data_IF_458141087938
#
_entry.id   IF_458141087938
#
_cell.length_a   1.000
_cell.length_b   1.000
_cell.length_c   1.000
_cell.angle_alpha   90.00
_cell.angle_beta   90.00
_cell.angle_gamma   90.00
#
_symmetry.space_group_name_H-M   'P 1'
#
loop_
_entity.id
_entity.type
_entity.pdbx_description
1 polymer ?
#
# COMPACT_ATOMS: atom_id res chain seq x y z
N UNK A 1 39.05 61.69 10.47
CA UNK A 1 39.64 60.43 11.93
C UNK A 1 38.73 59.78 12.73
N UNK A 2 38.07 58.95 11.71
CA UNK A 2 37.46 58.33 11.86
C UNK A 2 37.51 57.07 12.46
N UNK A 3 37.10 57.00 14.16
CA UNK A 3 37.77 55.95 15.17
C UNK A 3 36.29 54.78 14.36
N UNK A 4 36.87 53.87 13.47
CA UNK A 4 36.02 53.00 13.96
C UNK A 4 36.00 51.78 15.32
N UNK A 5 34.98 51.87 15.85
CA UNK A 5 34.70 51.11 17.18
C UNK A 5 34.65 49.55 17.02
N UNK A 6 35.79 49.05 16.77
CA UNK A 6 36.11 47.38 16.82
C UNK A 6 35.18 47.14 17.92
N UNK A 7 33.76 46.66 17.82
CA UNK A 7 32.97 45.76 18.99
C UNK A 7 33.94 44.40 19.10
N UNK A 8 34.39 44.48 20.05
CA UNK A 8 35.22 43.41 20.66
C UNK A 8 34.58 42.08 20.66
N UNK A 9 34.39 41.08 20.26
CA UNK A 9 33.45 40.19 19.73
C UNK A 9 33.79 39.62 21.66
N UNK A 10 33.11 39.41 22.37
CA UNK A 10 33.40 38.48 23.80
C UNK A 10 34.03 37.26 23.01
N UNK A 11 35.02 36.98 23.80
CA UNK A 11 35.29 35.30 23.68
C UNK A 11 33.86 34.41 24.45
N UNK A 12 34.05 33.29 23.21
CA UNK A 12 32.95 32.84 23.26
C UNK A 12 33.16 31.74 24.47
N UNK A 13 32.21 31.68 25.61
CA UNK A 13 32.52 31.23 26.97
C UNK A 13 32.06 29.15 26.81
N UNK A 14 33.17 28.28 27.11
CA UNK A 14 32.31 27.27 27.04
C UNK A 14 31.88 26.45 27.83
N UNK A 15 31.05 25.93 27.88
CA UNK A 15 29.89 24.48 28.50
C UNK A 15 30.15 24.70 29.89
N UNK A 16 31.68 24.74 30.16
CA UNK A 16 32.21 24.08 31.28
C UNK A 16 32.15 22.95 31.50
N UNK A 17 31.64 22.18 30.82
CA UNK A 17 31.77 20.55 30.52
C UNK A 17 33.56 19.93 30.09
N UNK A 18 34.53 19.55 30.09
CA UNK A 18 35.54 18.78 29.82
C UNK A 18 35.42 17.58 29.55
N UNK A 19 35.82 17.18 28.50
CA UNK A 19 36.32 15.52 27.99
C UNK A 19 37.73 15.16 27.90
N UNK A 20 38.19 14.27 28.13
CA UNK A 20 39.91 13.90 28.10
C UNK A 20 40.51 14.54 28.86
N UNK A 21 40.21 15.75 29.61
CA UNK A 21 40.90 16.41 30.91
C UNK A 21 41.00 17.99 29.50
N UNK A 22 41.22 17.85 28.75
CA UNK A 22 41.11 19.11 28.05
C UNK A 22 40.44 20.17 27.20
N UNK A 23 39.71 19.03 26.17
CA UNK A 23 38.51 19.04 25.13
C UNK A 23 37.27 19.73 26.07
N UNK A 24 37.01 21.06 25.32
CA UNK A 24 35.89 21.78 25.65
C UNK A 24 35.28 22.41 24.46
N UNK A 25 33.44 22.33 24.35
CA UNK A 25 32.81 22.85 23.60
C UNK A 25 32.69 24.36 23.84
N UNK A 26 32.58 24.83 22.65
CA UNK A 26 32.04 26.24 23.26
C UNK A 26 30.77 26.40 23.03
N UNK A 27 29.85 27.17 23.78
CA UNK A 27 28.56 27.74 24.29
C UNK A 27 27.83 29.20 23.22
N UNK A 28 27.82 28.22 22.19
CA UNK A 28 27.49 29.05 20.94
C UNK A 28 25.93 29.47 21.09
N UNK A 29 25.15 30.81 21.00
CA UNK A 29 23.75 30.65 20.45
C UNK A 29 23.71 30.07 19.85
N UNK A 30 22.43 29.47 20.05
CA UNK A 30 21.69 28.75 18.53
C UNK A 30 21.22 29.85 17.42
N UNK A 31 21.52 29.04 16.34
CA UNK A 31 20.89 30.68 14.90
C UNK A 31 19.67 30.82 14.54
N UNK A 32 19.12 31.97 14.66
CA UNK A 32 17.29 32.42 14.65
C UNK A 32 16.98 31.37 13.93
N UNK A 33 17.06 30.98 12.81
CA UNK A 33 16.68 30.25 11.73
C UNK A 33 16.21 28.48 12.55
N UNK A 34 17.34 28.25 13.14
CA UNK A 34 16.53 26.95 13.84
C UNK A 34 15.57 27.14 14.55
N UNK A 35 15.94 28.15 16.02
CA UNK A 35 14.75 28.34 16.90
C UNK A 35 13.63 28.54 15.92
N UNK A 36 13.04 29.42 14.65
CA UNK A 36 11.59 30.02 14.06
C UNK A 36 11.34 28.02 13.75
N UNK A 37 12.47 27.01 12.68
CA UNK A 37 12.16 25.95 12.64
C UNK A 37 11.47 25.72 13.37
N UNK A 38 12.27 25.07 15.05
CA UNK A 38 11.68 24.33 16.34
C UNK A 38 10.37 24.74 16.24
N UNK A 39 10.23 26.01 16.65
CA UNK A 39 8.64 26.58 17.08
C UNK A 39 7.89 26.54 15.99
N UNK A 40 8.34 25.96 14.87
CA UNK A 40 7.09 25.71 13.75
C UNK A 40 6.99 24.42 13.88
N UNK A 41 7.94 23.55 14.00
CA UNK A 41 7.86 22.01 14.64
C UNK A 41 7.00 21.81 15.33
N UNK A 42 6.73 22.51 16.39
CA UNK A 42 5.98 22.74 17.53
C UNK A 42 4.73 23.05 17.65
N UNK A 43 4.32 24.09 16.86
CA UNK A 43 2.83 24.92 16.28
C UNK A 43 2.42 23.41 15.72
N UNK A 44 2.79 22.69 14.51
CA UNK A 44 2.62 21.26 13.89
C UNK A 44 2.38 20.49 14.62
N UNK A 45 3.27 20.28 15.23
CA UNK A 45 2.58 19.06 16.08
C UNK A 45 1.18 19.15 17.41
N UNK A 46 1.06 20.66 17.68
CA UNK A 46 -0.27 20.87 18.34
C UNK A 46 -1.26 20.62 17.76
N UNK A 47 -1.15 21.24 16.15
CA UNK A 47 -2.14 21.28 15.10
C UNK A 47 -2.53 20.08 14.36
N UNK A 48 -1.53 19.09 14.43
CA UNK A 48 -1.64 17.56 14.23
C UNK A 48 -2.25 16.71 15.41
N UNK A 49 -1.93 16.85 16.61
CA UNK A 49 -2.66 16.14 17.68
C UNK A 49 -4.32 16.61 17.67
N UNK A 50 -4.09 18.09 17.41
CA UNK A 50 -5.65 18.15 17.26
C UNK A 50 -6.53 17.77 16.24
N UNK A 51 -5.82 17.66 15.10
CA UNK A 51 -6.77 17.03 14.07
C UNK A 51 -6.68 15.73 13.47
N UNK A 52 -6.09 15.00 14.30
CA UNK A 52 -5.18 13.39 13.69
C UNK A 52 -5.77 12.77 15.76
N UNK A 53 -6.14 11.31 15.44
CA UNK A 53 -6.04 10.54 16.51
C UNK A 53 -4.10 10.75 17.05
N UNK A 54 -4.66 11.25 17.82
CA UNK A 54 -3.18 10.66 19.38
C UNK A 54 -3.05 10.63 20.34
N UNK A 55 -3.87 10.71 21.39
CA UNK A 55 -3.76 10.58 22.77
C UNK A 55 -4.25 9.61 23.38
N UNK A 56 -4.07 8.70 24.06
CA UNK A 56 -4.81 7.84 24.53
C UNK A 56 -5.56 8.32 26.35
N UNK A 57 -6.92 8.19 25.88
CA UNK A 57 -7.63 8.56 26.75
C UNK A 57 -8.74 7.37 27.48
N UNK A 58 -8.41 6.69 28.46
CA UNK A 58 -9.28 6.57 29.07
C UNK A 58 -10.15 4.87 28.72
N UNK A 59 -9.13 4.53 28.22
CA UNK A 59 -9.39 2.75 27.22
C UNK A 59 -9.68 2.86 26.11
N UNK A 60 -9.33 4.50 25.30
CA UNK A 60 -9.56 4.55 24.17
C UNK A 60 -8.82 5.92 23.69
N UNK A 61 -8.44 6.62 22.40
CA UNK A 61 -8.00 7.94 21.89
C UNK A 61 -8.69 8.75 21.84
N UNK A 62 -8.11 10.26 21.40
CA UNK A 62 -8.69 11.20 21.18
C UNK A 62 -8.83 10.58 18.93
N UNK A 63 -9.82 11.19 18.30
CA UNK A 63 -10.68 10.50 17.16
C UNK A 63 -10.32 11.70 15.93
N UNK A 64 -9.76 13.02 16.57
CA UNK A 64 -9.11 13.96 16.00
C UNK A 64 -10.19 15.19 15.41
N UNK A 65 -10.17 16.05 15.34
CA UNK A 65 -11.51 16.72 14.70
C UNK A 65 -11.72 17.02 13.73
N UNK A 66 -12.59 17.06 12.52
CA UNK A 66 -12.96 17.44 11.59
C UNK A 66 -12.51 16.23 10.05
N UNK A 67 -11.32 15.49 10.56
CA UNK A 67 -10.51 14.46 9.83
C UNK A 67 -11.42 12.83 10.45
N UNK A 68 -12.52 12.81 9.10
CA UNK A 68 -13.81 11.46 8.79
C UNK A 68 -13.47 11.78 7.20
N UNK A 69 -13.17 9.80 7.49
CA UNK A 69 -13.06 8.75 6.51
C UNK A 69 -14.71 8.27 5.46
N UNK A 70 -15.22 8.37 4.67
CA UNK A 70 -16.19 7.58 4.12
C UNK A 70 -15.54 6.48 3.16
N UNK A 71 -16.27 5.20 3.18
CA UNK A 71 -16.18 4.10 2.68
C UNK A 71 -17.03 3.04 2.86
N UNK A 72 -17.47 2.17 1.58
CA UNK A 72 -18.56 1.13 1.84
C UNK A 72 -18.22 0.16 2.19
N UNK A 73 -18.61 -0.42 2.97
CA UNK A 73 -18.38 -1.77 3.97
C UNK A 73 -18.85 -2.80 3.25
N UNK A 74 -18.06 -4.21 4.03
CA UNK A 74 -18.48 -5.58 3.22
C UNK A 74 -19.94 -5.75 2.91
N UNK A 75 -20.84 -5.39 3.36
CA UNK A 75 -22.69 -5.42 3.51
C UNK A 75 -22.90 -4.01 2.38
N UNK A 76 -22.33 -3.60 1.89
CA UNK A 76 -22.55 -2.53 0.52
C UNK A 76 -23.07 -1.28 1.41
N UNK A 77 -23.12 -1.13 2.66
CA UNK A 77 -23.45 0.09 3.19
C UNK A 77 -22.39 1.10 3.30
N UNK A 78 -22.84 3.00 3.23
CA UNK A 78 -21.84 3.52 3.50
C UNK A 78 -21.74 3.57 5.04
N UNK A 79 -20.27 4.05 4.92
CA UNK A 79 -19.65 4.14 6.62
C UNK A 79 -18.69 5.43 6.52
N UNK A 80 -19.15 5.98 7.54
CA UNK A 80 -18.36 7.13 8.06
C UNK A 80 -17.79 7.28 9.33
N UNK A 81 -16.54 7.10 9.54
CA UNK A 81 -15.54 6.86 10.71
C UNK A 81 -14.54 8.06 10.83
N UNK A 82 -14.04 8.46 11.95
CA UNK A 82 -13.07 8.83 12.07
C UNK A 82 -11.99 8.27 11.22
N UNK A 83 -10.83 9.53 10.86
CA UNK A 83 -9.87 8.74 10.58
C UNK A 83 -8.74 7.98 11.19
N UNK A 84 -8.29 6.59 10.21
CA UNK A 84 -7.34 5.68 10.70
C UNK A 84 -7.22 5.33 9.48
N UNK A 85 -5.57 4.05 9.21
CA UNK A 85 -5.27 3.57 8.03
C UNK A 85 -6.34 2.74 7.64
N UNK A 86 -6.65 2.11 8.57
CA UNK A 86 -7.89 0.69 7.69
C UNK A 86 -8.88 1.47 7.16
N UNK A 87 -9.44 2.25 7.45
CA UNK A 87 -10.56 3.04 6.78
C UNK A 87 -10.10 3.57 5.81
N UNK A 88 -8.88 4.52 5.65
CA UNK A 88 -8.39 5.18 4.38
C UNK A 88 -8.03 4.17 3.03
N UNK A 89 -7.30 3.29 3.71
CA UNK A 89 -6.98 1.60 2.63
C UNK A 89 -8.19 1.18 2.36
N UNK A 90 -9.55 1.32 2.45
CA UNK A 90 -10.95 0.46 2.32
C UNK A 90 -11.12 1.75 1.43
N UNK A 91 -11.16 3.18 2.00
CA UNK A 91 -11.64 4.00 0.84
C UNK A 91 -10.42 4.11 -0.54
N UNK A 92 -9.35 4.11 -0.28
CA UNK A 92 -8.44 3.99 -1.43
C UNK A 92 -8.79 2.84 -2.81
N UNK A 93 -9.26 1.57 -1.76
CA UNK A 93 -9.41 0.42 -3.01
C UNK A 93 -10.62 0.88 -3.50
N UNK A 94 -11.55 1.14 -3.19
CA UNK A 94 -12.30 1.73 -4.26
C UNK A 94 -12.66 2.58 -4.52
N UNK A 95 -12.07 4.24 -4.36
CA UNK A 95 -12.14 5.50 -4.96
C UNK A 95 -10.50 5.73 -5.58
N UNK A 96 -9.39 5.26 -4.92
CA UNK A 96 -8.12 5.51 -5.50
C UNK A 96 -8.02 5.08 -7.08
N UNK A 97 -6.98 6.23 -7.35
CA UNK A 97 -6.76 6.24 -9.00
C UNK A 97 -6.60 5.04 -9.64
N UNK A 98 -6.08 4.55 -8.55
CA UNK A 98 -5.16 2.75 -9.47
C UNK A 98 -6.71 1.76 -9.34
N UNK A 99 -7.27 1.86 -8.49
CA UNK A 99 -8.60 0.89 -7.99
C UNK A 99 -9.51 1.27 -9.60
N UNK A 100 -10.06 2.85 -9.86
CA UNK A 100 -10.47 3.08 -10.67
C UNK A 100 -10.38 2.72 -12.05
N UNK A 101 -8.75 2.66 -12.60
CA UNK A 101 -8.21 2.46 -13.55
C UNK A 101 -8.49 0.45 -13.88
N UNK A 102 -8.28 -0.02 -11.99
CA UNK A 102 -8.30 -1.43 -12.65
C UNK A 102 -9.83 -1.88 -13.17
N UNK A 103 -10.66 -1.13 -12.48
CA UNK A 103 -12.20 -1.55 -12.75
C UNK A 103 -12.50 -1.21 -14.01
N UNK A 104 -12.13 -0.31 -14.79
CA UNK A 104 -12.46 0.11 -15.61
C UNK A 104 -11.20 -0.81 -16.83
N UNK A 105 -10.31 -1.91 -16.55
CA UNK A 105 -10.15 -2.50 -17.44
C UNK A 105 -10.79 -4.13 -17.03
N UNK A 106 -11.27 -4.37 -15.93
CA UNK A 106 -11.95 -5.14 -15.71
C UNK A 106 -13.58 -5.27 -16.00
N UNK A 107 -14.11 -4.12 -16.33
CA UNK A 107 -15.02 -4.42 -16.73
C UNK A 107 -15.32 -4.17 -18.61
N UNK A 108 -14.05 -3.61 -19.19
CA UNK A 108 -13.61 -4.10 -20.48
C UNK A 108 -13.30 -5.22 -20.57
N UNK A 109 -12.65 -6.29 -19.72
CA UNK A 109 -12.44 -7.91 -20.00
C UNK A 109 -13.62 -8.19 -19.72
N UNK A 110 -14.48 -8.22 -18.77
CA UNK A 110 -15.61 -8.98 -18.73
C UNK A 110 -16.69 -8.69 -20.19
N UNK A 111 -16.78 -7.34 -20.84
CA UNK A 111 -17.34 -7.44 -21.72
C UNK A 111 -17.05 -8.23 -22.87
N UNK A 112 -15.73 -8.41 -23.13
CA UNK A 112 -15.10 -8.57 -23.89
C UNK A 112 -14.91 -10.20 -24.43
N UNK A 113 -15.01 -10.94 -25.71
CA UNK A 113 -15.07 -12.31 -25.72
C UNK A 113 -13.33 -12.38 -25.80
N UNK A 114 -12.50 -13.88 -25.57
CA UNK A 114 -11.53 -14.03 -25.41
C UNK A 114 -10.99 -13.76 -26.65
N UNK A 115 -11.10 -14.11 -27.52
CA UNK A 115 -10.65 -13.69 -29.38
C UNK A 115 -10.06 -11.90 -29.02
N UNK A 116 -10.96 -11.64 -28.40
CA UNK A 116 -11.00 -9.61 -28.10
C UNK A 116 -9.60 -9.39 -27.54
N UNK A 117 -9.68 -9.86 -26.37
CA UNK A 117 -8.64 -9.99 -25.66
C UNK A 117 -7.87 -10.45 -25.18
N UNK A 118 -7.53 -11.49 -26.59
CA UNK A 118 -6.00 -12.02 -26.80
C UNK A 118 -5.91 -10.61 -27.97
N UNK A 119 -6.14 -10.29 -28.77
CA UNK A 119 -6.08 -9.37 -29.79
C UNK A 119 -5.40 -8.35 -29.22
N UNK A 120 -6.00 -7.77 -28.21
CA UNK A 120 -5.83 -6.22 -27.54
C UNK A 120 -4.32 -6.44 -26.52
N UNK A 121 -2.87 -5.39 -26.78
CA UNK A 121 -2.27 -5.26 -26.12
C UNK A 121 -2.05 -5.17 -24.78
N UNK A 122 -3.00 -3.79 -24.42
CA UNK A 122 -3.36 -3.48 -23.15
C UNK A 122 -4.27 -4.11 -22.60
N UNK A 123 -5.10 -4.71 -22.66
CA UNK A 123 -5.89 -6.11 -21.97
C UNK A 123 -5.49 -7.35 -21.73
N UNK A 124 -4.51 -7.58 -22.37
CA UNK A 124 -3.43 -9.09 -22.71
C UNK A 124 -2.45 -8.72 -21.42
N UNK A 125 -1.77 -7.06 -20.99
CA UNK A 125 -1.10 -7.10 -20.12
C UNK A 125 -1.67 -7.27 -18.89
N UNK A 126 -2.80 -6.19 -18.65
CA UNK A 126 -3.54 -6.23 -17.65
C UNK A 126 -3.97 -8.00 -16.51
N UNK A 127 -4.87 -8.44 -17.94
CA UNK A 127 -5.47 -9.73 -17.54
C UNK A 127 -3.69 -10.86 -17.15
N UNK A 128 -3.11 -10.55 -17.76
CA UNK A 128 -1.30 -11.53 -17.51
C UNK A 128 -1.42 -11.11 -16.00
N UNK A 129 -1.19 -9.60 -15.81
CA UNK A 129 -0.98 -9.37 -14.35
C UNK A 129 -2.10 -10.17 -13.23
N UNK A 130 -2.78 -9.36 -13.66
CA UNK A 130 -4.03 -9.67 -13.12
C UNK A 130 -3.68 -11.59 -12.20
N UNK A 131 -3.57 -12.29 -13.79
CA UNK A 131 -4.10 -13.96 -13.21
C UNK A 131 -2.89 -14.63 -12.41
N UNK A 132 -1.21 -13.56 -12.74
CA UNK A 132 -0.78 -14.36 -11.88
C UNK A 132 -0.72 -14.32 -10.60
N UNK A 133 -1.49 -12.95 -10.03
CA UNK A 133 -1.39 -13.10 -8.48
C UNK A 133 -2.67 -14.17 -8.43
N UNK A 134 -4.08 -13.76 -8.77
CA UNK A 134 -5.39 -15.00 -8.68
C UNK A 134 -4.24 -16.32 -8.89
N UNK A 135 -4.02 -16.71 -10.03
CA UNK A 135 -2.87 -18.28 -9.88
C UNK A 135 -2.16 -18.23 -8.94
N UNK A 136 -1.47 -17.87 -8.17
CA UNK A 136 0.17 -18.18 -7.19
C UNK A 136 -1.14 -17.82 -6.30
N UNK A 137 -2.30 -17.12 -5.57
CA UNK A 137 -2.91 -17.45 -4.37
C UNK A 137 -4.01 -18.75 -4.67
N UNK A 138 -4.54 -19.38 -5.55
CA UNK A 138 -5.76 -20.44 -5.31
C UNK A 138 -4.71 -21.61 -6.50
N UNK A 139 -3.95 -21.58 -6.83
CA UNK A 139 -3.63 -22.87 -8.19
C UNK A 139 -2.29 -23.29 -8.10
N UNK A 140 -1.50 -22.12 -7.72
CA UNK A 140 0.25 -22.16 -7.41
C UNK A 140 -0.09 -23.24 -6.32
N UNK A 141 -0.36 -23.01 -5.04
CA UNK A 141 -0.22 -24.67 -4.07
C UNK A 141 -0.47 -26.16 -4.12
N UNK A 142 -1.04 -26.23 -5.35
CA UNK A 142 -1.40 -27.45 -6.06
C UNK A 142 -0.14 -27.13 -7.41
N UNK A 143 -0.58 -26.52 -7.81
CA UNK A 143 0.33 -26.34 -9.54
C UNK A 143 1.56 -26.26 -9.69
N UNK A 144 2.10 -25.51 -8.45
CA UNK A 144 3.60 -24.82 -8.74
C UNK A 144 3.51 -23.43 -9.49
N UNK A 145 4.44 -22.42 -8.67
CA UNK A 145 4.28 -21.25 -8.69
C UNK A 145 4.46 -20.78 -10.68
N UNK A 146 5.02 -21.94 -11.41
CA UNK A 146 5.04 -22.13 -12.94
C UNK A 146 4.45 -22.92 -13.56
N UNK A 147 3.02 -23.54 -12.65
CA UNK A 147 2.24 -24.56 -13.20
C UNK A 147 2.75 -26.13 -13.76
N UNK A 148 4.32 -26.13 -13.00
CA UNK A 148 4.64 -27.47 -13.58
C UNK A 148 4.18 -28.66 -13.00
N UNK A 149 3.08 -28.15 -11.87
CA UNK A 149 2.53 -29.20 -10.74
C UNK A 149 3.38 -30.17 -10.54
N UNK A 150 3.21 -31.37 -9.46
CA UNK A 150 4.09 -32.60 -8.97
C UNK A 150 3.53 -33.72 -9.57
N UNK A 151 4.55 -34.67 -10.34
CA UNK A 151 4.35 -35.81 -10.78
C UNK A 151 3.35 -36.68 -9.76
N UNK A 152 2.61 -37.32 -10.37
CA UNK A 152 1.55 -38.32 -9.72
C UNK A 152 0.36 -37.89 -8.85
N UNK A 153 0.77 -36.32 -8.37
CA UNK A 153 -0.36 -35.86 -8.01
C UNK A 153 -1.36 -34.68 -8.41
N UNK A 154 -0.31 -33.40 -8.88
CA UNK A 154 -0.98 -32.35 -9.54
C UNK A 154 -0.24 -32.45 -11.23
N UNK A 155 -1.39 -32.23 -12.46
CA UNK A 155 -0.59 -32.38 -13.66
C UNK A 155 -0.01 -31.23 -13.59
N UNK A 156 1.20 -31.29 -14.94
CA UNK A 156 1.36 -30.03 -14.91
C UNK A 156 0.97 -28.98 -16.35
N UNK A 157 0.41 -27.83 -15.45
CA UNK A 157 -0.66 -26.42 -16.81
C UNK A 157 0.36 -25.97 -17.85
N UNK A 158 2.20 -26.33 -17.80
CA UNK A 158 2.92 -25.64 -18.87
C UNK A 158 3.40 -26.61 -19.91
N UNK A 159 2.84 -27.44 -19.95
CA UNK A 159 3.53 -29.02 -20.99
C UNK A 159 2.14 -28.60 -22.33
N UNK A 160 1.88 -30.01 -23.10
CA UNK A 160 1.47 -29.78 -24.16
C UNK A 160 0.10 -30.81 -24.15
N UNK A 161 0.19 -31.69 -22.56
CA UNK A 161 -0.47 -32.73 -22.43
C UNK A 161 -2.03 -32.28 -21.43
N UNK A 162 -3.13 -31.71 -22.55
CA UNK A 162 -4.39 -31.44 -22.00
C UNK A 162 -4.98 -32.77 -21.58
N UNK A 163 -5.37 -33.22 -20.20
CA UNK A 163 -5.92 -34.19 -19.89
C UNK A 163 -7.40 -34.23 -20.44
N UNK A 164 -8.18 -32.91 -20.32
CA UNK A 164 -9.89 -32.38 -20.21
C UNK A 164 -9.55 -31.19 -21.34
N UNK A 165 -8.85 -31.40 -22.23
CA UNK A 165 -9.01 -30.41 -23.40
C UNK A 165 -8.19 -29.12 -23.30
N UNK A 166 -7.60 -28.57 -24.58
CA UNK A 166 -6.84 -27.16 -24.02
C UNK A 166 -7.37 -26.00 -24.85
N UNK A 167 -8.50 -25.92 -25.39
CA UNK A 167 -9.11 -24.76 -25.51
C UNK A 167 -9.31 -23.62 -24.50
N UNK A 168 -9.42 -22.54 -24.87
CA UNK A 168 -9.97 -21.67 -23.61
C UNK A 168 -11.49 -22.33 -23.21
N UNK A 169 -12.26 -21.99 -23.89
CA UNK A 169 -13.50 -22.90 -23.49
C UNK A 169 -13.52 -24.00 -22.49
N UNK A 170 -12.47 -25.14 -22.88
CA UNK A 170 -12.54 -26.60 -21.84
C UNK A 170 -11.90 -25.75 -20.64
N UNK A 171 -10.98 -24.90 -21.00
CA UNK A 171 -9.70 -24.57 -19.64
C UNK A 171 -10.72 -23.69 -18.41
N UNK A 172 -11.98 -23.09 -19.41
CA UNK A 172 -12.78 -21.94 -18.49
C UNK A 172 -13.92 -23.45 -17.74
N UNK A 173 -14.28 -24.10 -18.13
CA UNK A 173 -14.81 -25.38 -17.59
C UNK A 173 -14.17 -25.71 -16.95
N UNK A 174 -13.27 -26.37 -16.93
CA UNK A 174 -12.26 -26.55 -15.88
C UNK A 174 -11.91 -26.00 -14.62
N UNK A 175 -12.27 -24.96 -14.67
CA UNK A 175 -11.70 -23.72 -13.78
C UNK A 175 -12.78 -23.70 -12.70
N UNK A 176 -14.05 -23.67 -13.96
CA UNK A 176 -15.41 -23.23 -13.42
C UNK A 176 -16.09 -24.50 -12.40
N UNK A 177 -15.78 -25.62 -13.07
CA UNK A 177 -16.25 -26.65 -12.40
C UNK A 177 -15.72 -28.16 -11.68
N UNK A 178 -14.33 -27.75 -11.64
CA UNK A 178 -13.72 -28.79 -11.47
C UNK A 178 -13.66 -30.15 -11.95
N UNK A 179 -12.63 -31.07 -11.41
CA UNK A 179 -12.67 -32.53 -11.70
C UNK A 179 -12.89 -32.88 -11.02
N UNK A 180 -13.52 -34.21 -10.94
CA UNK A 180 -13.77 -35.14 -9.90
C UNK A 180 -11.85 -35.87 -9.36
N UNK A 181 -12.10 -35.42 -8.49
CA UNK A 181 -10.86 -35.88 -7.51
C UNK A 181 -10.29 -34.61 -6.53
N UNK A 182 -9.06 -34.03 -6.88
CA UNK A 182 -8.91 -32.86 -5.65
C UNK A 182 -9.25 -31.52 -6.82
N UNK A 183 -9.27 -31.54 -7.82
CA UNK A 183 -9.55 -29.83 -8.18
C UNK A 183 -11.20 -29.19 -8.21
N UNK A 184 -11.15 -28.26 -7.07
CA UNK A 184 -12.62 -27.77 -6.86
C UNK A 184 -12.90 -27.01 -7.45
N UNK A 185 -14.26 -26.70 -7.85
CA UNK A 185 -14.73 -25.82 -8.47
C UNK A 185 -14.80 -23.87 -8.16
N UNK A 186 -13.89 -23.62 -8.83
CA UNK A 186 -13.65 -22.08 -8.65
C UNK A 186 -14.92 -20.78 -9.14
N UNK A 187 -15.48 -21.39 -9.75
CA UNK A 187 -17.15 -20.68 -10.37
C UNK A 187 -17.31 -19.37 -9.56
N UNK A 188 -17.81 -19.89 -7.67
CA UNK A 188 -17.86 -19.14 -6.83
C UNK A 188 -16.96 -18.14 -6.27
N UNK A 189 -15.80 -17.95 -6.74
CA UNK A 189 -14.21 -18.13 -6.27
C UNK A 189 -13.60 -16.54 -6.66
N UNK A 190 -14.09 -16.19 -8.07
CA UNK A 190 -13.40 -15.11 -8.76
C UNK A 190 -14.75 -14.49 -9.66
#
# INVERSE_FOLDING_TARGET
MSEEKSKAQGAVQTTGHSWDGDLQEFNNPLPNWWLWAFYATVLFALIYWILYPAWPVAGTFTKGVLNTITFVDSDGNEKTTHWNTRSLLLQELQEGSAAVRSQEYLDRITAASYTEILADADMMAFTRSMANGIFGDNCAPCHGAGGAGVTGLFPNLADDDWLWGGSVEEIEETISNGHYGFMPAFKDTF
#
